data_IF_316893272194
#
_entry.id   IF_316893272194
#
_cell.length_a   1.000
_cell.length_b   1.000
_cell.length_c   1.000
_cell.angle_alpha   90.00
_cell.angle_beta   90.00
_cell.angle_gamma   90.00
#
_symmetry.space_group_name_H-M   'P 1'
#
loop_
_entity.id
_entity.type
_entity.pdbx_description
1 polymer ?
#
# COMPACT_ATOMS: atom_id res chain seq x y z
N UNK A 1 35.65 1.95 27.18
CA UNK A 1 34.46 1.86 26.40
C UNK A 1 34.67 1.38 24.97
N UNK A 2 34.75 0.50 24.29
CA UNK A 2 35.10 0.26 22.94
C UNK A 2 34.05 0.27 22.22
N UNK A 3 34.45 1.89 21.37
CA UNK A 3 33.13 2.74 20.77
C UNK A 3 33.05 2.16 18.97
N UNK A 4 33.97 1.12 18.87
CA UNK A 4 33.86 -0.18 17.00
C UNK A 4 33.03 -1.03 18.14
N UNK A 5 32.69 -1.34 19.24
CA UNK A 5 31.97 -2.64 19.59
C UNK A 5 30.43 -2.12 19.33
N UNK A 6 30.10 -0.92 19.94
CA UNK A 6 28.85 -0.48 19.69
C UNK A 6 28.38 -0.04 18.63
N UNK A 7 29.34 0.72 17.77
CA UNK A 7 28.87 1.05 16.29
C UNK A 7 28.76 -0.25 15.48
N UNK A 8 29.14 -1.46 15.93
CA UNK A 8 28.97 -2.32 14.96
C UNK A 8 27.54 -3.12 15.13
N UNK A 9 27.53 -3.05 16.25
CA UNK A 9 26.21 -3.40 17.04
C UNK A 9 24.77 -2.68 16.53
N UNK A 10 25.01 -1.61 16.44
CA UNK A 10 23.85 -0.18 15.55
C UNK A 10 23.51 -0.33 14.38
N UNK A 11 25.25 -0.94 13.69
CA UNK A 11 24.80 -1.29 12.21
C UNK A 11 24.44 -2.35 12.32
N UNK A 12 24.57 -3.45 12.49
CA UNK A 12 24.07 -4.97 12.80
C UNK A 12 22.35 -4.81 12.90
N UNK A 13 21.89 -4.09 14.16
CA UNK A 13 20.67 -3.67 13.98
C UNK A 13 19.89 -3.25 12.72
N UNK A 14 20.26 -2.01 12.31
CA UNK A 14 19.71 -1.23 10.80
C UNK A 14 19.73 -2.13 9.58
N UNK A 15 20.57 -3.15 9.81
CA UNK A 15 20.48 -3.72 8.80
C UNK A 15 19.31 -4.79 9.07
N UNK A 16 19.42 -5.17 10.14
CA UNK A 16 18.44 -6.35 10.11
C UNK A 16 16.83 -5.72 9.78
N UNK A 17 16.95 -4.46 10.49
CA UNK A 17 15.52 -3.49 9.92
C UNK A 17 15.57 -3.51 8.81
N UNK A 18 16.57 -3.04 8.08
CA UNK A 18 16.31 -2.99 6.31
C UNK A 18 15.69 -4.19 5.79
N UNK A 19 16.56 -5.18 6.14
CA UNK A 19 16.60 -6.78 5.49
C UNK A 19 14.97 -7.00 5.74
N UNK A 20 14.66 -6.52 6.73
CA UNK A 20 12.88 -7.35 7.64
C UNK A 20 12.14 -6.07 6.37
N UNK A 21 12.46 -4.94 6.36
CA UNK A 21 11.59 -3.88 4.70
C UNK A 21 11.83 -4.69 3.18
N UNK A 22 13.15 -4.85 2.92
CA UNK A 22 13.21 -5.61 1.89
C UNK A 22 12.75 -7.26 1.76
N UNK A 23 12.66 -7.66 2.83
CA UNK A 23 11.72 -9.33 3.18
C UNK A 23 10.28 -8.97 2.77
N UNK A 24 10.19 -7.70 3.09
CA UNK A 24 8.31 -7.52 3.13
C UNK A 24 7.99 -7.10 1.89
N UNK A 25 8.37 -6.67 1.36
CA UNK A 25 8.23 -5.97 -0.20
C UNK A 25 8.45 -7.62 -1.16
N UNK A 26 9.51 -8.41 -0.93
CA UNK A 26 9.51 -9.42 -1.90
C UNK A 26 8.10 -10.26 -1.57
N UNK A 27 8.08 -10.21 -0.33
CA UNK A 27 6.56 -11.38 -0.01
C UNK A 27 5.41 -10.60 -0.71
N UNK A 28 5.55 -9.57 -0.74
CA UNK A 28 3.92 -8.61 -1.40
C UNK A 28 4.49 -8.26 -2.97
N UNK A 29 5.38 -9.05 -3.50
CA UNK A 29 5.38 -9.07 -4.87
C UNK A 29 4.06 -9.29 -5.49
N UNK A 30 3.17 -9.93 -5.74
CA UNK A 30 2.55 -10.70 -5.84
C UNK A 30 0.77 -10.00 -5.50
N UNK A 31 0.89 -9.23 -4.36
CA UNK A 31 -0.17 -8.31 -4.00
C UNK A 31 -0.75 -7.20 -4.57
N UNK A 32 -1.94 -7.41 -5.25
CA UNK A 32 -2.44 -6.06 -6.04
C UNK A 32 -2.71 -4.91 -5.05
N UNK A 33 -2.30 -3.97 -5.37
CA UNK A 33 -2.64 -2.33 -5.22
C UNK A 33 -1.35 -2.14 -4.28
N UNK A 34 -0.55 -3.07 -3.64
CA UNK A 34 0.86 -2.80 -3.04
C UNK A 34 1.91 -1.63 -3.36
N UNK A 35 2.21 -0.84 -2.59
CA UNK A 35 3.35 0.09 -2.81
C UNK A 35 4.79 -0.09 -1.92
N UNK A 36 5.56 -0.40 -2.76
CA UNK A 36 7.10 -1.04 -1.74
C UNK A 36 7.67 0.14 -0.82
N UNK A 37 7.97 -0.89 -0.20
CA UNK A 37 8.62 0.52 1.20
C UNK A 37 10.26 0.65 0.82
N UNK A 38 10.41 1.35 1.46
CA UNK A 38 12.35 1.85 1.00
C UNK A 38 12.39 2.28 2.71
N UNK A 39 13.59 1.38 3.22
CA UNK A 39 14.26 2.13 4.30
C UNK A 39 14.71 3.37 4.08
N UNK A 40 15.02 4.15 5.24
CA UNK A 40 15.75 5.44 5.15
C UNK A 40 16.75 5.70 6.16
N UNK A 41 18.15 5.07 6.06
CA UNK A 41 18.78 5.60 7.59
C UNK A 41 19.13 6.94 7.60
N UNK A 42 19.98 6.86 8.85
CA UNK A 42 20.57 8.20 9.09
C UNK A 42 21.42 8.05 10.75
N UNK A 43 22.60 8.83 10.30
CA UNK A 43 23.79 8.28 11.24
C UNK A 43 23.11 9.27 12.45
N UNK A 44 24.20 8.53 13.81
CA UNK A 44 24.22 8.75 15.05
C UNK A 44 24.70 9.78 15.63
N UNK A 45 24.42 10.76 16.24
CA UNK A 45 25.20 11.40 16.61
C UNK A 45 26.90 11.63 16.69
N UNK A 46 27.33 12.71 16.61
CA UNK A 46 29.07 12.23 16.67
C UNK A 46 29.32 13.57 18.11
N UNK A 47 30.67 12.49 18.93
CA UNK A 47 31.14 13.04 19.98
C UNK A 47 32.29 13.64 19.26
N UNK A 48 32.80 15.25 19.94
CA UNK A 48 33.98 15.69 20.30
C UNK A 48 34.97 14.93 20.99
N UNK A 49 36.00 14.46 20.78
CA UNK A 49 36.92 13.64 21.54
C UNK A 49 37.79 14.93 22.33
N UNK A 50 38.30 15.99 21.65
CA UNK A 50 39.10 16.52 22.92
C UNK A 50 38.12 18.31 21.78
N UNK A 51 38.10 19.16 22.82
CA UNK A 51 37.28 20.50 23.31
C UNK A 51 38.17 21.18 22.67
N UNK A 52 39.58 21.25 22.27
CA UNK A 52 40.33 22.20 21.62
C UNK A 52 40.83 21.42 20.42
N UNK A 53 40.29 20.88 19.81
CA UNK A 53 40.57 20.26 18.51
C UNK A 53 38.82 19.66 17.93
N UNK A 54 38.27 20.61 17.62
CA UNK A 54 36.74 20.13 17.25
C UNK A 54 36.50 19.07 15.76
N UNK A 55 37.64 19.55 15.48
CA UNK A 55 37.74 17.86 14.18
C UNK A 55 38.27 16.68 14.29
N UNK A 56 38.45 16.38 15.44
CA UNK A 56 37.90 15.37 16.26
C UNK A 56 36.86 14.64 16.64
N UNK A 57 36.07 14.04 15.41
CA UNK A 57 35.09 13.59 15.75
C UNK A 57 34.57 11.93 15.74
N UNK A 58 33.87 11.50 16.84
CA UNK A 58 33.97 9.84 16.49
C UNK A 58 32.56 9.54 16.19
N UNK A 59 31.99 8.93 15.23
CA UNK A 59 30.62 8.36 15.16
C UNK A 59 30.22 7.50 16.03
N UNK A 60 28.48 6.98 15.92
CA UNK A 60 28.27 6.09 17.25
C UNK A 60 27.03 5.04 16.22
N UNK A 61 27.40 5.49 14.88
CA UNK A 61 27.06 3.97 13.96
C UNK A 61 25.37 4.91 13.40
N UNK A 62 24.36 3.98 13.21
CA UNK A 62 23.94 4.70 12.03
C UNK A 62 22.09 3.77 12.68
N UNK A 63 21.21 4.36 12.10
CA UNK A 63 19.56 3.85 12.43
C UNK A 63 18.87 3.69 11.23
N UNK A 64 17.69 2.81 11.44
CA UNK A 64 16.52 3.44 10.41
C UNK A 64 16.02 4.71 10.79
N UNK A 65 15.85 5.64 10.15
CA UNK A 65 15.00 6.92 10.50
C UNK A 65 13.55 6.57 10.76
N UNK A 66 12.91 5.98 8.91
CA UNK A 66 11.54 6.18 8.95
C UNK A 66 11.66 5.05 7.35
N UNK A 67 10.73 4.12 6.92
CA UNK A 67 10.23 3.66 6.24
C UNK A 67 9.10 4.78 5.06
N UNK A 68 10.02 4.98 3.65
CA UNK A 68 8.82 5.67 2.95
C UNK A 68 7.97 5.15 2.02
N UNK A 69 7.04 5.07 1.33
CA UNK A 69 6.37 4.46 0.48
C UNK A 69 6.73 4.73 -1.26
N UNK A 70 6.92 4.16 -2.12
CA UNK A 70 7.10 4.55 -3.37
C UNK A 70 5.73 4.80 -3.86
N UNK A 71 5.31 5.52 -4.33
CA UNK A 71 3.91 6.17 -4.75
C UNK A 71 4.29 6.28 -6.26
N UNK A 72 4.91 5.49 -6.60
CA UNK A 72 5.08 5.05 -8.40
C UNK A 72 3.38 4.18 -9.00
N UNK A 73 3.57 4.53 -10.34
CA UNK A 73 2.44 3.42 -11.10
C UNK A 73 3.04 2.08 -10.64
N UNK A 74 2.28 1.15 -10.36
CA UNK A 74 2.28 -0.19 -10.98
C UNK A 74 1.62 -0.59 -12.32
N UNK A 75 2.30 -1.81 -12.60
CA UNK A 75 1.62 -2.51 -14.05
C UNK A 75 0.44 -2.67 -13.60
N UNK A 76 -0.23 -2.90 -14.52
CA UNK A 76 -1.46 -2.98 -14.95
C UNK A 76 -1.68 -4.23 -15.84
N UNK A 77 -2.52 -5.21 -15.14
CA UNK A 77 -2.57 -6.22 -15.79
C UNK A 77 -4.43 -6.83 -15.69
N UNK A 78 -4.61 -7.39 -16.87
CA UNK A 78 -5.91 -7.95 -16.82
C UNK A 78 -6.52 -8.55 -15.77
N UNK A 79 -7.49 -8.22 -15.46
CA UNK A 79 -8.28 -8.86 -14.34
C UNK A 79 -9.13 -10.02 -14.62
N UNK A 80 -9.30 -11.20 -13.92
CA UNK A 80 -10.08 -12.19 -14.58
C UNK A 80 -12.02 -12.04 -14.29
N UNK A 81 -11.54 -11.28 -13.30
CA UNK A 81 -13.56 -10.98 -12.78
C UNK A 81 -14.04 -9.28 -13.13
N UNK A 82 -15.10 -9.56 -13.67
CA UNK A 82 -15.60 -7.96 -14.19
C UNK A 82 -15.70 -7.11 -13.63
N UNK A 83 -15.68 -7.07 -11.84
CA UNK A 83 -15.47 -6.41 -10.69
C UNK A 83 -14.25 -6.19 -10.28
N UNK A 84 -13.11 -5.90 -11.17
CA UNK A 84 -11.83 -5.93 -11.03
C UNK A 84 -11.65 -4.47 -11.75
N UNK A 85 -11.00 -3.39 -10.62
CA UNK A 85 -11.35 -2.35 -11.25
C UNK A 85 -9.41 -1.63 -11.11
N UNK A 86 -9.12 -0.62 -12.09
CA UNK A 86 -7.62 -0.06 -11.90
C UNK A 86 -7.72 1.58 -11.90
N UNK A 87 -6.60 2.35 -10.87
CA UNK A 87 -7.08 3.30 -11.26
C UNK A 87 -5.60 4.36 -11.67
N UNK A 88 -5.76 4.51 -13.40
CA UNK A 88 -4.51 6.00 -13.61
C UNK A 88 -4.80 6.69 -12.65
N UNK A 89 -3.31 7.08 -12.26
CA UNK A 89 -2.88 8.37 -11.43
C UNK A 89 -2.99 7.98 -9.93
N UNK A 90 -2.92 9.05 -9.32
CA UNK A 90 -2.87 9.29 -8.21
C UNK A 90 -4.01 9.36 -7.12
N UNK A 91 -4.72 8.66 -7.56
CA UNK A 91 -6.31 8.83 -6.93
C UNK A 91 -6.10 7.11 -5.92
N UNK A 92 -6.80 7.50 -5.12
CA UNK A 92 -7.78 6.24 -4.58
C UNK A 92 -8.87 5.75 -4.06
N UNK A 93 -9.41 4.47 -4.17
CA UNK A 93 -10.45 4.02 -3.82
C UNK A 93 -10.41 4.35 -2.28
N UNK A 94 -11.96 4.67 -1.99
CA UNK A 94 -12.18 4.61 -0.10
C UNK A 94 -13.36 3.65 -0.10
N UNK A 95 -12.73 3.00 0.91
CA UNK A 95 -13.20 1.73 1.92
C UNK A 95 -13.99 1.89 3.47
N UNK A 96 -15.07 1.60 3.59
CA UNK A 96 -15.55 1.71 5.16
C UNK A 96 -15.39 0.44 5.78
N UNK A 97 -14.67 0.31 6.77
CA UNK A 97 -15.40 -1.18 7.65
C UNK A 97 -16.84 -0.94 8.36
N UNK A 98 -17.21 -2.29 8.99
CA UNK A 98 -18.69 -2.44 9.60
C UNK A 98 -18.46 -1.69 10.90
N UNK A 99 -17.00 -0.88 11.11
CA UNK A 99 -17.23 -0.44 12.26
C UNK A 99 -17.53 1.17 12.19
N UNK A 100 -17.60 1.55 10.87
CA UNK A 100 -17.74 2.86 10.43
C UNK A 100 -16.21 3.62 10.02
N UNK A 101 -14.94 3.22 10.24
CA UNK A 101 -13.82 3.87 10.09
C UNK A 101 -13.17 3.73 8.72
N UNK A 102 -12.78 4.39 7.95
CA UNK A 102 -12.67 4.98 6.54
C UNK A 102 -11.94 4.50 6.36
N UNK A 103 -11.11 4.15 5.39
CA UNK A 103 -9.42 3.76 4.48
C UNK A 103 -9.53 3.70 2.97
N UNK A 104 -8.56 4.46 2.86
CA UNK A 104 -7.75 4.60 1.30
C UNK A 104 -7.00 3.49 1.21
N UNK A 105 -7.74 3.03 -0.27
CA UNK A 105 -6.88 1.24 -0.94
C UNK A 105 -6.63 2.04 -2.39
N UNK A 106 -5.48 1.32 -3.05
CA UNK A 106 -5.82 0.86 -4.26
C UNK A 106 -5.51 -0.67 -5.44
N UNK A 107 -5.98 -1.41 -4.09
CA UNK A 107 -7.04 -3.11 -3.99
C UNK A 107 -7.86 -2.42 -5.13
N UNK A 108 -8.29 -2.62 -6.04
CA UNK A 108 -9.59 -2.30 -6.77
C UNK A 108 -10.21 -4.34 -6.96
N UNK A 109 -9.57 -5.36 -6.72
CA UNK A 109 -10.12 -5.93 -6.52
C UNK A 109 -11.43 -6.57 -5.71
N UNK A 110 -12.62 -5.76 -6.37
CA UNK A 110 -13.90 -5.96 -5.23
C UNK A 110 -14.58 -7.09 -5.98
N UNK A 111 -15.76 -7.20 -4.97
CA UNK A 111 -16.98 -8.20 -5.13
C UNK A 111 -18.12 -7.71 -4.79
N UNK A 112 -19.46 -8.82 -5.30
CA UNK A 112 -20.40 -8.52 -4.55
C UNK A 112 -20.96 -9.22 -3.83
N UNK A 113 -21.12 -8.74 -2.46
CA UNK A 113 -21.99 -8.79 -1.37
C UNK A 113 -23.00 -8.62 -1.49
N UNK A 114 -24.10 -9.95 -0.69
CA UNK A 114 -25.75 -9.92 -0.38
C UNK A 114 -25.98 -9.64 1.01
N UNK A 115 -25.84 -7.89 1.39
CA UNK A 115 -26.20 -7.80 2.79
C UNK A 115 -27.59 -7.70 3.14
N UNK A 116 -28.66 -7.63 2.38
CA UNK A 116 -29.88 -7.28 2.54
C UNK A 116 -30.79 -8.14 1.61
N UNK A 117 -31.97 -8.89 2.01
CA UNK A 117 -32.57 -9.56 0.91
C UNK A 117 -32.64 -8.86 -0.12
N UNK A 118 -32.66 -7.54 -0.64
CA UNK A 118 -32.60 -6.71 -2.04
C UNK A 118 -31.74 -6.01 -2.82
N UNK A 119 -30.76 -6.27 -1.77
CA UNK A 119 -29.89 -5.31 -2.83
C UNK A 119 -28.32 -5.93 -2.68
N UNK A 120 -27.50 -5.57 -3.83
CA UNK A 120 -25.99 -6.39 -3.62
C UNK A 120 -25.45 -5.09 -3.58
N UNK A 121 -24.18 -4.97 -2.64
CA UNK A 121 -23.23 -4.41 -2.79
C UNK A 121 -21.75 -4.73 -2.76
N UNK A 122 -20.96 -3.37 -3.62
CA UNK A 122 -19.59 -3.74 -3.69
C UNK A 122 -19.15 -3.69 -2.68
N UNK A 123 -17.97 -4.59 -2.39
CA UNK A 123 -17.03 -4.65 -1.41
C UNK A 123 -15.83 -5.41 -1.34
N UNK A 124 -15.04 -5.12 -0.97
CA UNK A 124 -13.58 -5.74 -1.12
C UNK A 124 -13.57 -6.81 -0.45
N UNK A 125 -12.17 -7.28 -0.47
CA UNK A 125 -11.48 -8.81 -0.18
C UNK A 125 -12.14 -9.10 1.26
N UNK A 126 -12.16 -8.58 1.99
CA UNK A 126 -12.62 -8.04 3.66
C UNK A 126 -14.18 -7.92 4.14
N UNK A 127 -15.05 -7.78 2.94
CA UNK A 127 -16.18 -7.13 3.26
C UNK A 127 -16.51 -5.56 3.56
N UNK A 128 -15.38 -4.81 3.71
CA UNK A 128 -15.33 -3.55 3.64
C UNK A 128 -15.99 -3.13 2.61
N UNK A 129 -17.25 -2.35 2.59
CA UNK A 129 -18.00 -1.02 2.21
C UNK A 129 -17.12 -0.31 1.03
N UNK A 130 -17.28 -0.66 -0.68
CA UNK A 130 -16.65 0.80 -1.46
C UNK A 130 -17.61 1.45 -1.48
N UNK A 131 -16.90 3.07 -1.33
CA UNK A 131 -17.66 3.99 -1.17
C UNK A 131 -17.59 5.44 -2.44
N UNK A 132 -19.28 5.61 -2.43
CA UNK A 132 -18.92 6.95 -3.45
C UNK A 132 -18.70 8.26 -3.39
N UNK A 133 -18.58 9.02 -3.96
CA UNK A 133 -17.81 10.54 -3.95
C UNK A 133 -18.41 11.32 -2.90
N UNK A 134 -20.08 10.53 -2.49
CA UNK A 134 -20.72 11.58 -1.67
C UNK A 134 -20.22 10.52 -0.27
N UNK A 135 -19.66 9.51 -0.16
CA UNK A 135 -19.51 8.68 0.78
C UNK A 135 -20.45 7.82 1.40
N UNK A 136 -21.51 7.38 0.17
CA UNK A 136 -22.55 6.26 0.68
C UNK A 136 -21.58 4.66 0.00
N UNK A 137 -22.28 3.85 0.56
CA UNK A 137 -22.03 2.62 -0.18
C UNK A 137 -22.24 2.66 -1.58
N UNK A 138 -22.59 1.57 -2.27
CA UNK A 138 -22.13 1.63 -3.92
C UNK A 138 -23.47 0.28 -4.04
N UNK A 139 -24.61 0.50 -4.38
CA UNK A 139 -25.44 -0.76 -4.83
C UNK A 139 -25.40 -1.18 -5.91
N UNK A 140 -25.56 -2.16 -6.23
CA UNK A 140 -24.59 -2.89 -7.61
C UNK A 140 -25.93 -2.27 -8.55
N UNK A 141 -25.56 -1.37 -9.87
CA UNK A 141 -27.10 -1.45 -10.60
C UNK A 141 -27.48 -2.11 -11.53
N UNK A 142 -28.68 -2.81 -11.69
CA UNK A 142 -28.79 -3.59 -12.73
C UNK A 142 -29.41 -3.34 -14.50
N UNK A 143 -29.57 -3.64 -15.07
CA UNK A 143 -30.08 -3.46 -16.71
C UNK A 143 -31.66 -3.65 -16.46
N UNK A 144 -32.52 -2.27 -16.94
CA UNK A 144 -33.75 -2.54 -16.76
C UNK A 144 -33.80 -3.04 -18.13
N UNK A 145 -34.51 -4.09 -18.80
CA UNK A 145 -34.63 -4.38 -20.10
C UNK A 145 -36.47 -3.84 -20.33
N UNK A 146 -36.68 -3.75 -21.17
CA UNK A 146 -38.33 -3.18 -21.62
C UNK A 146 -38.76 -4.44 -22.68
N UNK A 147 -39.47 -5.08 -22.09
CA UNK A 147 -39.95 -5.84 -23.14
C UNK A 147 -41.11 -5.35 -23.52
N UNK A 148 -41.38 -5.88 -24.89
CA UNK A 148 -43.15 -5.26 -25.80
C UNK A 148 -43.73 -6.32 -25.81
N UNK A 149 -45.24 -6.19 -24.96
CA UNK A 149 -46.23 -7.01 -24.75
C UNK A 149 -47.08 -7.02 -26.29
N UNK A 150 -47.00 -8.44 -26.61
CA UNK A 150 -47.76 -8.37 -28.14
C UNK A 150 -48.66 -9.11 -27.72
N UNK A 151 -50.49 -8.93 -27.78
CA UNK A 151 -51.38 -9.68 -28.24
C UNK A 151 -51.66 -10.74 -29.11
N UNK A 152 -52.94 -11.40 -28.74
CA UNK A 152 -52.38 -12.61 -29.51
C UNK A 152 -52.90 -12.64 -30.99
N UNK A 153 -53.21 -11.27 -31.71
CA UNK A 153 -52.94 -11.00 -32.97
C UNK A 153 -51.70 -10.25 -33.49
N UNK A 154 -50.45 -10.20 -32.58
CA UNK A 154 -49.38 -9.56 -32.68
C UNK A 154 -49.36 -7.88 -32.59
N UNK A 155 -50.33 -7.48 -32.39
CA UNK A 155 -50.13 -5.65 -31.49
C UNK A 155 -49.38 -5.23 -30.65
N UNK A 156 -48.40 -4.24 -30.55
CA UNK A 156 -47.97 -3.96 -29.24
C UNK A 156 -48.93 -3.40 -28.46
N UNK A 157 -49.12 -4.31 -27.13
CA UNK A 157 -50.23 -3.59 -26.27
C UNK A 157 -49.91 -3.42 -25.20
N UNK A 158 -48.51 -3.08 -24.61
CA UNK A 158 -47.76 -2.25 -23.74
C UNK A 158 -46.35 -2.62 -23.96
N UNK A 159 -45.76 -1.74 -22.66
CA UNK A 159 -43.95 -2.25 -22.64
C UNK A 159 -44.16 -2.69 -21.29
N UNK A 160 -43.44 -3.75 -20.70
CA UNK A 160 -43.70 -3.43 -19.38
C UNK A 160 -42.21 -3.87 -19.04
N UNK A 161 -41.32 -2.60 -17.53
CA UNK A 161 -40.14 -2.61 -17.49
C UNK A 161 -39.92 -4.13 -16.66
N UNK A 162 -38.78 -4.76 -16.87
CA UNK A 162 -37.88 -5.89 -16.29
C UNK A 162 -36.72 -5.61 -16.06
N UNK A 163 -36.29 -5.78 -15.07
CA UNK A 163 -34.94 -5.75 -14.16
C UNK A 163 -34.52 -7.43 -14.93
N UNK A 164 -33.07 -7.17 -15.51
CA UNK A 164 -32.31 -7.94 -15.82
C UNK A 164 -31.67 -8.46 -14.88
N UNK A 165 -31.06 -10.10 -14.55
CA UNK A 165 -30.29 -10.30 -14.06
C UNK A 165 -28.56 -9.70 -14.20
N UNK A 166 -28.69 -8.98 -15.30
CA UNK A 166 -27.40 -8.43 -15.46
C UNK A 166 -26.74 -6.98 -15.14
N UNK A 167 -25.60 -6.93 -14.49
CA UNK A 167 -25.33 -5.48 -13.68
C UNK A 167 -24.74 -4.41 -15.33
N UNK A 168 -24.93 -3.93 -14.80
CA UNK A 168 -24.65 -2.54 -15.40
C UNK A 168 -23.22 -1.93 -15.04
N UNK A 169 -22.10 -2.60 -15.57
CA UNK A 169 -21.11 -2.08 -14.74
C UNK A 169 -20.69 -0.86 -15.74
N UNK A 170 -21.41 0.00 -16.52
CA UNK A 170 -20.93 1.38 -17.31
C UNK A 170 -21.00 2.02 -15.91
N UNK A 171 -22.64 2.47 -15.70
CA UNK A 171 -23.32 3.05 -14.71
C UNK A 171 -22.59 2.22 -12.70
N UNK A 172 -22.24 1.41 -13.04
CA UNK A 172 -21.29 0.79 -12.10
C UNK A 172 -20.24 1.58 -11.38
N UNK A 173 -19.42 1.53 -12.71
CA UNK A 173 -18.19 2.52 -12.89
C UNK A 173 -18.24 4.28 -12.69
N UNK A 174 -18.88 4.22 -13.17
CA UNK A 174 -19.61 6.02 -12.72
C UNK A 174 -19.69 6.36 -11.49
N UNK A 175 -20.54 5.09 -10.64
CA UNK A 175 -20.78 5.41 -8.95
C UNK A 175 -19.60 5.48 -8.31
N UNK A 176 -18.36 5.06 -8.63
CA UNK A 176 -17.08 4.07 -7.56
C UNK A 176 -16.23 5.59 -7.43
N UNK A 177 -16.74 6.34 -6.11
CA UNK A 177 -15.79 7.22 -6.20
C UNK A 177 -14.07 7.26 -6.13
N UNK A 178 -13.81 8.00 -6.68
CA UNK A 178 -11.78 8.12 -6.44
C UNK A 178 -11.73 9.68 -5.59
N UNK A 179 -10.40 9.11 -4.71
CA UNK A 179 -10.21 10.36 -3.82
C UNK A 179 -8.80 10.38 -3.83
N UNK A 180 -8.68 11.76 -4.03
CA UNK A 180 -7.01 12.41 -4.03
C UNK A 180 -7.11 12.67 -2.09
N UNK A 181 -5.60 13.09 -2.45
CA UNK A 181 -4.92 13.15 -1.00
C UNK A 181 -3.58 14.50 -1.21
N UNK A 182 -3.98 15.15 -0.52
CA UNK A 182 -3.00 16.35 -1.20
C UNK A 182 -1.27 16.45 -0.73
N UNK A 183 -1.05 15.02 0.60
CA UNK A 183 0.06 14.78 0.48
C UNK A 183 0.20 13.47 0.81
N UNK A 184 0.20 12.46 -0.18
CA UNK A 184 0.37 10.98 0.05
C UNK A 184 1.54 10.49 1.14
N UNK A 185 2.48 11.35 1.29
CA UNK A 185 3.66 10.84 2.19
C UNK A 185 3.03 11.15 3.54
N UNK A 186 2.25 11.88 3.95
CA UNK A 186 0.99 11.62 5.55
C UNK A 186 0.36 10.76 5.55
N UNK A 187 0.31 9.78 4.61
CA UNK A 187 -0.74 8.46 4.83
C UNK A 187 0.11 7.08 6.07
N UNK A 188 -0.69 6.77 6.52
CA UNK A 188 -0.52 5.95 7.83
C UNK A 188 -0.91 4.49 7.06
N UNK A 189 0.25 3.54 7.15
CA UNK A 189 -0.01 1.75 6.54
C UNK A 189 -0.75 1.46 7.78
N UNK A 190 -2.03 0.99 7.02
CA UNK A 190 -2.76 0.38 8.20
C UNK A 190 -2.71 -1.68 7.42
N UNK A 191 -3.37 -2.19 7.84
CA UNK A 191 -3.34 -4.01 7.47
C UNK A 191 -4.14 -3.51 6.17
N UNK A 192 -3.23 -4.61 5.20
CA UNK A 192 -3.87 -5.49 3.70
C UNK A 192 -3.91 -3.89 2.71
N UNK A 193 -2.68 -3.19 2.60
CA UNK A 193 -3.21 -2.14 1.55
C UNK A 193 -3.58 -0.72 1.81
N UNK A 194 -4.40 -0.98 3.07
CA UNK A 194 -5.30 0.22 3.80
C UNK A 194 -4.54 1.69 4.21
N UNK A 195 -4.71 2.62 3.53
CA UNK A 195 -3.89 4.02 4.22
C UNK A 195 -4.94 4.25 4.98
N UNK A 196 -4.49 4.74 6.26
CA UNK A 196 -5.02 5.91 6.91
C UNK A 196 -5.16 7.33 6.81
N UNK A 197 -6.27 7.92 6.59
CA UNK A 197 -5.86 9.65 6.86
C UNK A 197 -5.20 10.00 8.34
N UNK A 198 -4.04 11.03 7.79
CA UNK A 198 -3.55 11.58 9.39
C UNK A 198 -3.75 12.86 9.03
N UNK A 199 -3.94 14.05 10.17
CA UNK A 199 -3.54 14.99 10.12
C UNK A 199 -2.39 15.64 8.95
N UNK A 200 -1.37 15.09 9.01
CA UNK A 200 -0.41 15.30 7.95
C UNK A 200 -0.61 15.20 6.44
N UNK A 201 -1.58 14.24 6.21
CA UNK A 201 -2.09 13.92 5.00
C UNK A 201 -2.80 15.22 4.10
N UNK A 202 -3.52 15.16 5.09
CA UNK A 202 -4.54 16.30 4.87
C UNK A 202 -6.10 15.74 4.37
N UNK A 203 -7.53 15.47 4.48
CA UNK A 203 -8.67 15.70 4.67
C UNK A 203 -8.82 14.90 2.55
N UNK A 204 -9.48 13.55 2.38
CA UNK A 204 -9.11 12.92 1.38
C UNK A 204 -10.46 14.07 0.42
N UNK A 205 -10.23 14.38 -0.58
CA UNK A 205 -11.20 15.24 -1.97
C UNK A 205 -11.54 14.44 -3.10
N UNK A 206 -12.79 13.96 -3.05
CA UNK A 206 -13.73 13.65 -3.81
C UNK A 206 -13.02 14.01 -5.01
N UNK A 207 -12.69 13.43 -6.38
CA UNK A 207 -12.40 13.43 -7.08
C UNK A 207 -13.06 14.04 -8.57
N UNK A 208 -13.70 14.87 -8.65
CA UNK A 208 -14.86 15.40 -9.62
C UNK A 208 -15.23 14.17 -10.85
N UNK A 209 -15.86 14.17 -11.35
CA UNK A 209 -16.68 13.06 -12.33
C UNK A 209 -15.85 13.31 -13.99
N UNK A 210 -16.13 13.93 -14.14
CA UNK A 210 -15.08 14.72 -15.37
C UNK A 210 -13.77 14.24 -15.67
N UNK A 211 -13.09 13.84 -14.36
CA UNK A 211 -11.38 13.95 -14.35
C UNK A 211 -11.34 12.40 -13.48
N UNK A 212 -11.77 11.60 -13.62
CA UNK A 212 -11.93 10.20 -12.82
C UNK A 212 -11.57 9.72 -14.13
N UNK A 213 -10.59 8.74 -13.94
CA UNK A 213 -9.97 7.53 -14.97
C UNK A 213 -10.11 6.61 -13.77
N UNK A 214 -11.10 5.35 -14.67
CA UNK A 214 -11.27 4.16 -13.79
C UNK A 214 -11.27 3.20 -15.30
N UNK A 215 -10.18 1.84 -15.05
CA UNK A 215 -9.96 1.07 -16.17
C UNK A 215 -10.59 -0.25 -15.39
N UNK A 216 -11.43 -0.66 -16.32
CA UNK A 216 -12.38 -1.99 -16.09
C UNK A 216 -11.70 -3.30 -16.41
N UNK A 217 -12.22 -4.26 -15.54
CA UNK A 217 -10.87 -5.72 -16.05
C UNK A 217 -9.34 -5.18 -15.54
N UNK A 218 -9.54 -4.92 -14.73
CA UNK A 218 -8.01 -4.66 -14.64
C UNK A 218 -7.34 -4.54 -13.89
N UNK A 219 -6.21 -4.77 -12.51
CA UNK A 219 -5.75 -4.51 -11.63
C UNK A 219 -4.22 -3.86 -11.72
N UNK A 220 -4.14 -3.04 -10.67
CA UNK A 220 -3.18 -2.33 -10.64
C UNK A 220 -1.99 -3.69 -9.70
N UNK A 221 -0.38 -3.57 -10.01
CA UNK A 221 0.10 -4.57 -9.55
C UNK A 221 1.00 -4.14 -8.43
N UNK A 222 1.95 -4.77 -7.65
CA UNK A 222 2.73 -4.48 -6.94
C UNK A 222 4.31 -3.78 -8.02
N UNK A 223 4.58 -2.77 -7.10
CA UNK A 223 5.30 -1.62 -7.97
C UNK A 223 6.71 -2.16 -6.72
N UNK A 224 6.96 -3.31 -6.66
CA UNK A 224 8.28 -4.13 -6.26
C UNK A 224 8.73 -4.60 -7.21
N UNK A 225 9.67 -4.29 -7.96
CA UNK A 225 10.60 -5.07 -8.62
C UNK A 225 11.75 -5.85 -8.10
N UNK A 226 11.50 -7.87 -8.08
CA UNK A 226 11.93 -8.80 -7.24
C UNK A 226 13.17 -8.77 -7.47
N UNK A 227 13.92 -8.27 -8.68
CA UNK A 227 15.38 -8.24 -8.98
C UNK A 227 16.03 -7.74 -7.81
N UNK A 228 15.57 -6.20 -8.04
CA UNK A 228 15.92 -5.15 -7.22
C UNK A 228 16.16 -4.96 -5.80
N UNK A 229 15.01 -5.74 -5.50
CA UNK A 229 14.79 -6.02 -3.65
C UNK A 229 15.96 -7.03 -3.52
N UNK A 230 15.83 -8.25 -3.77
CA UNK A 230 17.09 -9.77 -3.78
C UNK A 230 18.16 -8.90 -3.90
N UNK A 231 18.85 -7.77 -5.02
CA UNK A 231 19.99 -7.31 -4.75
C UNK A 231 20.33 -6.44 -3.56
N UNK A 232 19.23 -5.58 -2.90
CA UNK A 232 19.18 -4.93 -1.84
C UNK A 232 19.46 -5.71 -0.29
N UNK A 233 18.58 -6.81 -0.67
CA UNK A 233 18.39 -7.73 0.74
C UNK A 233 19.70 -8.81 0.46
N UNK A 234 20.71 -8.71 -0.20
CA UNK A 234 21.84 -9.78 -0.65
C UNK A 234 23.22 -8.60 0.12
N UNK A 235 22.81 -7.06 -0.90
CA UNK A 235 24.20 -6.11 0.23
C UNK A 235 23.67 -6.19 1.69
N UNK A 236 22.43 -6.18 2.02
CA UNK A 236 21.92 -5.58 3.57
C UNK A 236 22.59 -6.85 4.23
N UNK A 237 22.75 -7.91 3.90
CA UNK A 237 23.03 -8.90 4.33
C UNK A 237 24.62 -9.32 4.74
N UNK A 238 25.05 -8.82 3.68
CA UNK A 238 26.61 -8.37 3.91
C UNK A 238 27.12 -7.49 4.44
N UNK A 239 27.07 -6.16 4.32
CA UNK A 239 26.42 -5.53 5.35
C UNK A 239 26.44 -5.98 7.04
N UNK A 240 25.53 -6.76 7.50
CA UNK A 240 25.38 -7.12 8.39
C UNK A 240 26.19 -7.88 8.94
N UNK A 241 27.02 -8.72 8.16
CA UNK A 241 27.96 -9.63 8.60
C UNK A 241 29.41 -9.07 8.16
N UNK A 242 29.61 -7.92 8.02
CA UNK A 242 30.67 -7.20 8.14
C UNK A 242 30.76 -6.73 9.30
N UNK A 243 29.56 -6.18 9.62
CA UNK A 243 29.46 -5.50 11.22
C UNK A 243 29.50 -6.68 12.31
N UNK A 244 29.39 -7.71 11.88
CA UNK A 244 29.43 -8.85 12.95
C UNK A 244 30.79 -8.97 12.77
N UNK A 245 31.76 -8.94 12.02
CA UNK A 245 32.82 -9.20 12.44
C UNK A 245 33.17 -8.42 13.05
N UNK A 246 32.91 -6.94 12.91
CA UNK A 246 33.88 -5.86 13.02
C UNK A 246 33.31 -6.38 14.89
N UNK A 247 32.33 -6.70 15.27
CA UNK A 247 31.95 -7.08 16.69
C UNK A 247 32.88 -7.80 17.30
N UNK A 248 32.96 -9.76 16.78
CA UNK A 248 33.80 -10.23 16.69
C UNK A 248 34.87 -10.04 17.52
N UNK A 249 35.94 -9.00 16.37
CA UNK A 249 37.38 -8.39 16.15
C UNK A 249 37.88 -7.51 17.37
N UNK A 250 36.63 -6.85 17.91
CA UNK A 250 36.43 -5.84 18.79
C UNK A 250 36.50 -6.84 20.08
N UNK A 251 35.87 -7.79 20.37
CA UNK A 251 35.86 -8.69 21.39
C UNK A 251 37.28 -9.36 21.29
N UNK A 252 37.62 -9.89 20.56
CA UNK A 252 39.26 -10.43 20.45
C UNK A 252 40.49 -9.93 21.01
N UNK A 253 40.21 -8.33 20.45
CA UNK A 253 41.31 -7.14 20.76
C UNK A 253 40.91 -6.79 22.43
N UNK A 254 39.78 -7.00 22.68
CA UNK A 254 39.37 -6.27 24.56
C UNK A 254 39.66 -7.83 25.26
N UNK A 255 39.96 -8.79 24.48
CA UNK A 255 40.55 -10.37 25.32
C UNK A 255 41.85 -9.60 25.66
N UNK A 256 42.87 -9.85 24.56
CA UNK A 256 43.88 -9.97 24.52
C UNK A 256 44.52 -8.59 25.60
N UNK A 257 43.64 -7.49 25.04
CA UNK A 257 44.20 -6.17 26.35
C UNK A 257 43.89 -6.34 27.69
N UNK A 258 43.08 -7.53 28.07
CA UNK A 258 42.55 -8.13 29.69
C UNK A 258 43.62 -9.15 29.73
N UNK A 259 44.09 -10.02 28.91
CA UNK A 259 45.20 -11.17 29.38
C UNK A 259 46.94 -10.60 29.50
N UNK A 260 46.68 -9.01 28.80
CA UNK A 260 48.01 -8.42 28.90
C UNK A 260 48.36 -7.73 30.35
N UNK A 261 47.32 -7.31 31.12
CA UNK A 261 47.25 -6.79 32.51
C UNK A 261 46.97 -7.92 33.82
#
# INVERSE_FOLDING_TARGET
MNISFYTGASGMIAQQEGMNIYSHNISNVNTVGYKSLRPSFADCLYTVQRATEPEWQTGHGQYVMKTDFMWEQGSFIMGEQELDFAIPGDSFFMVRDERGDTYLTRDGAFQASHINNDHWELVNGRGEFVLDNEGNHIVIPYVTETRQLHDVDGNVTGTEEYVTTKIDYDALTDMIGLYDVENNWGLDQNEDNHFRVTPRSGDPIAVPENDRQIIRKALEMSTVDLAAEMVHLIETHRSYQLNARVVTTSDELMNIANTLR
#
